data_IF_864146446131
#
_entry.id   IF_864146446131
#
_cell.length_a   1.000
_cell.length_b   1.000
_cell.length_c   1.000
_cell.angle_alpha   90.00
_cell.angle_beta   90.00
_cell.angle_gamma   90.00
#
_symmetry.space_group_name_H-M   'P 1'
#
loop_
_entity.id
_entity.type
_entity.pdbx_description
1 polymer ?
#
# COMPACT_ATOMS: atom_id res chain seq x y z
N UNK A 1 15.00 -62.58 4.84
CA UNK A 1 16.61 -61.39 3.95
C UNK A 1 15.90 -60.36 2.79
N UNK A 2 15.09 -60.98 2.00
CA UNK A 2 14.68 -59.99 1.10
C UNK A 2 13.55 -59.01 1.18
N UNK A 3 12.74 -59.83 1.87
CA UNK A 3 11.52 -58.53 2.13
C UNK A 3 11.87 -57.63 3.17
N UNK A 4 12.70 -58.21 4.28
CA UNK A 4 13.34 -56.90 4.83
C UNK A 4 13.75 -55.78 4.30
N UNK A 5 14.66 -55.86 3.55
CA UNK A 5 15.13 -55.37 2.46
C UNK A 5 14.27 -53.96 1.38
N UNK A 6 13.00 -54.63 0.53
CA UNK A 6 12.24 -53.95 0.27
C UNK A 6 11.25 -53.35 1.65
N UNK A 7 10.74 -53.10 2.47
CA UNK A 7 10.31 -52.73 3.47
C UNK A 7 10.91 -51.71 3.59
N UNK A 8 12.61 -51.51 4.43
CA UNK A 8 13.28 -50.49 4.41
C UNK A 8 13.38 -49.52 3.10
N UNK A 9 12.90 -49.88 2.03
CA UNK A 9 13.60 -49.04 0.34
C UNK A 9 11.60 -48.29 0.65
N UNK A 10 10.41 -48.95 0.99
CA UNK A 10 9.52 -48.50 0.73
C UNK A 10 9.60 -47.45 1.70
N UNK A 11 9.52 -48.06 3.29
CA UNK A 11 9.39 -46.74 4.31
C UNK A 11 10.35 -45.77 3.63
N UNK A 12 11.55 -45.73 3.51
CA UNK A 12 12.25 -44.70 3.62
C UNK A 12 12.20 -43.58 2.04
N UNK A 13 11.46 -44.31 0.85
CA UNK A 13 11.15 -43.54 -0.16
C UNK A 13 9.54 -42.64 0.07
N UNK A 14 9.12 -43.36 0.96
CA UNK A 14 7.68 -42.81 1.42
C UNK A 14 8.26 -41.93 2.41
N UNK A 15 9.18 -41.72 3.29
CA UNK A 15 9.41 -40.35 4.14
C UNK A 15 9.79 -39.24 3.70
N UNK A 16 10.47 -39.91 2.24
CA UNK A 16 11.51 -39.06 1.44
C UNK A 16 10.15 -37.88 0.35
N UNK A 17 9.10 -38.67 0.11
CA UNK A 17 7.82 -38.11 -0.45
C UNK A 17 7.39 -37.40 0.48
N UNK A 18 6.95 -37.69 1.41
CA UNK A 18 6.84 -36.46 2.65
C UNK A 18 7.37 -35.72 3.17
N UNK A 19 8.22 -35.69 3.44
CA UNK A 19 9.10 -34.61 2.91
C UNK A 19 9.32 -33.81 2.31
N UNK A 20 9.34 -33.94 0.91
CA UNK A 20 9.22 -33.40 -0.57
C UNK A 20 7.68 -32.83 -0.55
N UNK A 21 6.55 -33.08 0.33
CA UNK A 21 5.64 -32.52 -0.08
C UNK A 21 5.03 -31.60 1.18
N UNK A 22 5.96 -31.79 2.26
CA UNK A 22 5.83 -30.83 3.77
C UNK A 22 7.11 -29.50 3.23
N UNK A 23 7.79 -29.60 2.30
CA UNK A 23 8.67 -28.67 2.03
C UNK A 23 8.07 -27.50 0.44
N UNK A 24 7.18 -28.50 0.07
CA UNK A 24 6.58 -27.85 -1.27
C UNK A 24 5.31 -27.01 -0.27
N UNK A 25 4.33 -27.54 0.47
CA UNK A 25 3.20 -26.54 1.00
C UNK A 25 4.16 -25.27 1.65
N UNK A 26 5.64 -25.67 2.66
CA UNK A 26 5.56 -24.82 3.26
C UNK A 26 6.06 -23.46 2.40
N UNK A 27 6.79 -24.29 1.31
CA UNK A 27 7.79 -23.35 0.18
C UNK A 27 6.26 -22.29 -0.63
N UNK A 28 5.53 -22.68 -0.96
CA UNK A 28 4.29 -22.11 -1.37
C UNK A 28 3.69 -21.17 -0.43
N UNK A 29 3.26 -21.31 0.92
CA UNK A 29 2.95 -20.80 2.07
C UNK A 29 3.74 -19.19 2.21
N UNK A 30 5.23 -19.39 1.91
CA UNK A 30 5.82 -18.43 2.01
C UNK A 30 5.59 -17.26 0.62
N UNK A 31 5.51 -17.56 -0.89
CA UNK A 31 5.50 -16.97 -1.85
C UNK A 31 4.07 -16.10 -1.75
N UNK A 32 2.84 -16.77 -1.10
CA UNK A 32 1.94 -15.92 -0.54
C UNK A 32 1.67 -14.77 0.03
N UNK A 33 2.80 -14.57 0.91
CA UNK A 33 3.21 -13.29 2.10
C UNK A 33 3.74 -12.37 1.30
N UNK A 34 3.94 -12.04 0.10
CA UNK A 34 5.23 -11.33 -0.45
C UNK A 34 3.84 -10.50 -1.34
N UNK A 35 2.78 -10.08 -0.93
CA UNK A 35 2.29 -8.05 -1.23
C UNK A 35 3.09 -7.47 -0.62
N UNK A 36 4.28 -6.68 -1.44
CA UNK A 36 4.26 -5.36 -0.17
C UNK A 36 3.22 -4.35 -0.66
N UNK A 37 3.29 -4.19 0.84
CA UNK A 37 2.38 -2.68 1.37
C UNK A 37 2.76 -1.83 0.44
N UNK A 38 1.26 -1.15 -0.22
CA UNK A 38 2.07 -0.02 -0.76
C UNK A 38 3.54 1.32 0.11
N UNK A 39 4.12 1.17 -1.25
CA UNK A 39 5.57 1.78 -0.68
C UNK A 39 5.31 3.63 -0.02
N UNK A 40 5.73 3.33 1.30
CA UNK A 40 5.21 4.80 1.46
C UNK A 40 6.39 5.61 0.80
N UNK A 41 7.51 5.48 0.46
CA UNK A 41 8.68 5.41 -0.11
C UNK A 41 7.62 6.50 -1.67
N UNK A 42 7.12 5.83 -2.20
CA UNK A 42 6.45 6.34 -3.63
C UNK A 42 5.36 6.94 -3.23
N UNK A 43 4.59 6.77 -2.28
CA UNK A 43 3.47 8.06 -2.04
C UNK A 43 4.13 9.26 -1.55
N UNK A 44 5.11 9.55 -0.67
CA UNK A 44 5.72 10.78 -0.54
C UNK A 44 6.40 11.34 -2.18
N UNK A 45 6.75 10.60 -2.44
CA UNK A 45 7.49 10.93 -4.01
C UNK A 45 6.15 11.22 -5.09
N UNK A 46 5.05 10.73 -4.92
CA UNK A 46 3.69 11.09 -5.82
C UNK A 46 3.33 12.46 -4.93
N UNK A 47 3.27 12.64 -4.10
CA UNK A 47 2.98 13.58 -2.92
C UNK A 47 3.36 14.83 -3.77
N UNK A 48 5.15 15.17 -3.56
CA UNK A 48 5.90 15.98 -4.11
C UNK A 48 5.86 16.33 -5.35
N UNK A 49 5.50 15.46 -6.31
CA UNK A 49 5.62 15.50 -7.80
C UNK A 49 4.39 16.04 -8.21
N UNK A 50 3.17 15.30 -7.39
CA UNK A 50 1.57 16.07 -8.07
C UNK A 50 1.09 16.56 -7.35
N UNK A 51 0.94 16.25 -6.08
CA UNK A 51 0.35 17.44 -4.92
C UNK A 51 1.01 18.93 -4.12
N UNK A 52 2.35 19.03 -4.39
CA UNK A 52 2.93 19.66 -3.02
C UNK A 52 2.69 21.50 -3.89
N UNK A 53 2.67 21.10 -5.57
CA UNK A 53 2.41 22.67 -5.98
C UNK A 53 0.85 23.44 -5.38
N UNK A 54 0.29 22.98 -4.90
CA UNK A 54 -1.41 23.31 -4.11
C UNK A 54 -1.47 23.08 -2.73
N UNK A 55 -0.73 21.94 -2.11
CA UNK A 55 -0.72 21.36 -0.96
C UNK A 55 0.28 21.73 0.16
N UNK A 56 1.58 22.22 -0.85
CA UNK A 56 2.50 22.65 0.34
C UNK A 56 3.27 21.16 0.33
N UNK A 57 4.33 21.12 1.00
CA UNK A 57 5.29 20.12 1.45
C UNK A 57 5.22 19.24 2.43
N UNK A 58 4.27 20.05 3.23
CA UNK A 58 3.90 19.71 4.88
C UNK A 58 2.04 19.54 4.69
N UNK A 59 1.77 19.75 3.88
CA UNK A 59 -0.09 19.48 3.50
C UNK A 59 -0.60 21.49 4.58
N UNK A 60 0.27 21.98 4.42
CA UNK A 60 -0.27 23.74 5.09
C UNK A 60 -1.02 24.26 3.89
N UNK A 61 -0.74 24.29 2.71
CA UNK A 61 -1.24 24.75 1.39
C UNK A 61 0.09 25.63 1.07
N UNK A 62 0.58 25.33 -0.32
CA UNK A 62 1.49 26.21 -0.76
C UNK A 62 0.73 27.89 -0.65
N UNK A 63 1.54 29.14 -1.63
CA UNK A 63 1.04 29.96 -1.81
C UNK A 63 -0.48 29.69 -2.50
N UNK A 64 -0.01 29.20 -3.72
CA UNK A 64 -0.78 29.30 -4.57
C UNK A 64 -2.25 28.63 -4.25
N UNK A 65 -2.09 27.54 -3.90
CA UNK A 65 -3.45 26.68 -2.81
C UNK A 65 -3.59 28.06 -1.79
N UNK A 66 -3.04 28.57 -1.40
CA UNK A 66 -3.98 29.63 -0.68
C UNK A 66 -4.69 30.47 -1.09
N UNK A 67 -4.20 31.33 -2.33
CA UNK A 67 -5.25 31.87 -2.82
C UNK A 67 -6.62 31.01 -3.70
N UNK A 68 -6.18 29.65 -3.42
CA UNK A 68 -7.45 28.96 -3.55
C UNK A 68 -8.33 28.16 -3.17
N UNK A 69 -8.36 28.93 -1.97
CA UNK A 69 -8.99 27.87 -0.94
C UNK A 69 -8.70 26.87 -0.42
N UNK A 70 -7.46 25.98 -1.09
CA UNK A 70 -7.06 24.74 -0.72
C UNK A 70 -7.11 24.47 0.67
N UNK A 71 -7.40 23.34 1.54
CA UNK A 71 -8.08 22.96 2.71
C UNK A 71 -6.23 22.47 3.35
N UNK A 72 -6.10 23.12 4.36
CA UNK A 72 -5.06 22.37 5.13
C UNK A 72 -4.99 20.91 5.86
N UNK A 73 -4.15 20.38 4.90
CA UNK A 73 -4.11 18.76 5.25
C UNK A 73 -4.28 18.39 6.81
N UNK A 74 -3.43 18.93 7.49
CA UNK A 74 -3.43 18.77 9.09
C UNK A 74 -4.82 18.87 10.19
N UNK A 75 -5.49 19.73 8.86
CA UNK A 75 -6.35 19.96 9.51
C UNK A 75 -7.76 19.37 10.48
N UNK A 76 -8.38 19.14 11.26
CA UNK A 76 -9.16 18.39 11.64
C UNK A 76 -10.63 18.06 10.72
N UNK A 77 -10.65 18.99 10.53
CA UNK A 77 -12.28 18.70 9.34
C UNK A 77 -11.28 17.43 8.41
N UNK A 78 -10.08 18.06 7.49
CA UNK A 78 -9.61 16.50 6.57
C UNK A 78 -9.73 16.02 7.41
N UNK A 79 -9.05 15.38 8.27
CA UNK A 79 -8.33 14.05 9.30
C UNK A 79 -9.48 13.29 9.64
N UNK A 80 -10.58 14.11 9.94
CA UNK A 80 -11.75 13.34 10.79
C UNK A 80 -12.47 12.74 9.27
N UNK A 81 -12.13 12.93 8.05
CA UNK A 81 -12.95 12.09 6.59
C UNK A 81 -12.21 10.66 7.04
N UNK A 82 -13.60 10.41 6.32
CA UNK A 82 -12.71 8.81 6.24
C UNK A 82 -11.82 8.14 5.04
N UNK A 83 -10.83 7.72 5.34
CA UNK A 83 -10.15 7.17 4.41
C UNK A 83 -10.85 6.80 2.67
N UNK A 84 -11.74 6.24 2.75
CA UNK A 84 -12.90 6.16 1.29
C UNK A 84 -13.04 7.43 0.67
N UNK A 85 -13.49 8.57 1.82
CA UNK A 85 -13.84 9.85 1.39
C UNK A 85 -12.77 10.35 0.50
N UNK A 86 -11.41 10.54 1.25
CA UNK A 86 -10.26 10.92 1.21
C UNK A 86 -9.57 10.55 -0.47
N UNK A 87 -9.76 9.06 -0.56
CA UNK A 87 -9.33 8.53 -1.72
C UNK A 87 -10.48 9.14 -2.94
N UNK A 88 -11.56 8.78 -2.64
CA UNK A 88 -12.72 9.42 -3.60
C UNK A 88 -12.28 10.81 -4.74
N UNK A 89 -12.10 11.64 -3.17
CA UNK A 89 -11.33 13.40 -3.50
C UNK A 89 -10.46 13.36 -4.11
N UNK A 90 -9.48 12.73 -4.13
CA UNK A 90 -8.34 12.79 -5.00
C UNK A 90 -8.69 11.91 -6.48
N UNK A 91 -9.16 11.08 -6.16
CA UNK A 91 -9.84 10.14 -7.98
C UNK A 91 -10.23 10.70 -8.61
N UNK A 92 -11.93 11.84 -8.37
CA UNK A 92 -12.61 12.18 -8.90
C UNK A 92 -12.50 13.79 -8.94
N UNK A 93 -11.35 14.61 -8.02
CA UNK A 93 -11.07 15.80 -7.93
C UNK A 93 -12.52 16.06 -7.04
N UNK A 94 -12.15 17.28 -6.70
CA UNK A 94 -13.01 18.28 -5.85
C UNK A 94 -12.90 19.91 -5.92
N UNK A 95 -14.01 20.64 -6.23
CA UNK A 95 -13.68 21.90 -6.62
C UNK A 95 -12.56 22.61 -7.98
N UNK A 96 -11.44 23.30 -7.01
CA UNK A 96 -10.43 23.50 -8.21
C UNK A 96 -9.49 22.33 -7.80
N UNK A 97 -9.39 21.04 -7.45
CA UNK A 97 -8.39 19.84 -7.22
C UNK A 97 -8.97 19.10 -8.75
N UNK A 98 -7.89 18.79 -9.48
CA UNK A 98 -8.35 18.18 -10.72
C UNK A 98 -8.56 16.40 -10.46
N UNK A 99 -8.79 15.24 -10.96
CA UNK A 99 -9.10 13.94 -11.10
C UNK A 99 -7.86 13.39 -11.46
N UNK A 100 -7.55 12.08 -10.35
CA UNK A 100 -6.07 11.70 -11.10
C UNK A 100 -6.36 10.16 -10.78
N UNK A 101 -7.38 9.34 -10.85
CA UNK A 101 -7.85 8.46 -11.48
C UNK A 101 -6.98 7.61 -12.53
N UNK A 102 -7.19 8.97 -14.10
CA UNK A 102 -6.67 8.47 -14.89
C UNK A 102 -5.05 8.23 -14.78
N UNK A 103 -4.18 8.83 -14.03
CA UNK A 103 -2.92 8.86 -13.98
C UNK A 103 -2.16 8.06 -12.32
N UNK A 104 -2.64 7.33 -11.64
CA UNK A 104 -2.70 7.12 -10.46
C UNK A 104 -3.40 5.87 -10.48
N UNK A 105 -3.15 4.48 -10.13
CA UNK A 105 -3.75 3.39 -9.76
C UNK A 105 -4.70 3.71 -8.08
N UNK A 106 -5.39 3.01 -7.88
CA UNK A 106 -5.93 2.80 -7.05
C UNK A 106 -5.53 2.44 -5.60
N UNK A 107 -4.14 1.31 -5.64
CA UNK A 107 -3.29 1.75 -4.67
C UNK A 107 -2.53 2.77 -4.48
N UNK A 108 -1.87 3.44 -5.06
CA UNK A 108 -1.45 4.73 -5.62
C UNK A 108 -2.40 5.71 -4.43
N UNK A 109 -3.28 6.03 -4.71
CA UNK A 109 -4.59 6.53 -4.03
C UNK A 109 -4.28 6.36 -2.49
N UNK A 110 -4.18 5.33 -2.35
CA UNK A 110 -4.55 4.32 -0.78
C UNK A 110 -3.33 5.02 -0.20
N UNK A 111 -2.55 5.09 -0.90
CA UNK A 111 -1.11 4.71 -0.10
C UNK A 111 -0.74 6.87 -0.15
N UNK A 112 -1.35 7.35 -0.98
CA UNK A 112 -1.50 8.73 -0.74
C UNK A 112 -2.37 9.29 0.31
N UNK A 113 -3.89 8.37 0.50
CA UNK A 113 -4.58 8.93 1.70
C UNK A 113 -3.62 8.27 3.02
N UNK A 114 -2.85 7.26 2.81
CA UNK A 114 -1.96 7.03 4.44
C UNK A 114 -0.48 8.38 4.62
N UNK A 115 -0.52 8.33 3.03
CA UNK A 115 0.66 9.37 3.56
C UNK A 115 0.41 10.72 4.50
N UNK A 116 -1.02 11.28 3.43
CA UNK A 116 -1.83 12.65 3.98
C UNK A 116 -2.51 12.58 5.60
N UNK A 117 -2.46 11.06 5.98
CA UNK A 117 -2.37 10.62 7.58
C UNK A 117 -1.37 10.95 8.85
N UNK A 118 -0.16 10.71 7.61
CA UNK A 118 1.03 11.25 8.51
C UNK A 118 1.24 12.95 8.88
N UNK A 119 0.42 13.40 7.86
CA UNK A 119 0.23 15.06 8.36
C UNK A 119 -0.17 15.44 9.87
N UNK A 120 -1.26 14.40 10.17
CA UNK A 120 -2.21 14.59 11.55
C UNK A 120 -1.23 15.37 12.45
N UNK A 121 -1.48 16.07 12.88
CA UNK A 121 -0.69 16.45 14.27
C UNK A 121 0.70 17.38 14.75
N UNK A 122 1.14 17.27 13.00
CA UNK A 122 2.39 18.44 12.75
C UNK A 122 1.67 19.40 12.79
N UNK A 123 3.02 20.54 13.67
CA UNK A 123 2.89 21.62 13.59
C UNK A 123 3.40 22.44 13.01
#
# INVERSE_FOLDING_TARGET
MIEDKIERHVVFASLFLLMLFVGLTLFVASIARANPAPDSADASATFRTKCVMCHGPDGTGSQVGKSMSVPDLRSPEVQKLPDGQLAQIISEGKGGMPPFKSSLSEDQIHSLVAHIRTFRGKK
#
